data_IF_947396918729
#
_entry.id   IF_947396918729
#
_cell.length_a   1.000
_cell.length_b   1.000
_cell.length_c   1.000
_cell.angle_alpha   90.00
_cell.angle_beta   90.00
_cell.angle_gamma   90.00
#
_symmetry.space_group_name_H-M   'P 1'
#
loop_
_entity.id
_entity.type
_entity.pdbx_description
1 polymer ?
#
# COMPACT_ATOMS: atom_id res chain seq x y z
N UNK A 1 15.93 9.56 13.04
CA UNK A 1 14.98 8.35 12.47
C UNK A 1 14.29 7.60 13.17
N UNK A 2 13.22 6.96 13.39
CA UNK A 2 12.15 6.34 14.11
C UNK A 2 12.96 4.82 14.20
N UNK A 3 12.91 4.29 15.71
CA UNK A 3 13.10 3.12 15.29
C UNK A 3 12.75 1.64 15.57
N UNK A 4 12.64 0.57 15.61
CA UNK A 4 11.85 -0.37 15.31
C UNK A 4 10.57 -0.18 16.75
N UNK A 5 10.78 -0.01 17.89
CA UNK A 5 9.93 -0.01 18.70
C UNK A 5 8.57 1.52 18.25
N UNK A 6 9.28 2.39 17.82
CA UNK A 6 8.31 2.98 17.62
C UNK A 6 7.56 2.80 16.50
N UNK A 7 8.28 2.62 15.04
CA UNK A 7 7.62 2.24 14.35
C UNK A 7 6.29 0.75 14.41
N UNK A 8 6.73 -0.15 14.90
CA UNK A 8 6.17 -0.93 15.37
C UNK A 8 4.87 -0.39 16.21
N UNK A 9 5.25 0.13 17.46
CA UNK A 9 4.63 1.02 18.15
C UNK A 9 2.75 2.01 17.04
N UNK A 10 3.29 2.68 16.32
CA UNK A 10 2.53 3.24 15.15
C UNK A 10 1.76 2.42 14.37
N UNK A 11 2.31 1.51 13.62
CA UNK A 11 1.29 0.35 12.63
C UNK A 11 0.32 -0.57 13.65
N UNK A 12 0.80 -0.89 14.88
CA UNK A 12 -0.24 -1.38 15.64
C UNK A 12 -1.39 -0.42 15.99
N UNK A 13 -1.34 1.16 15.74
CA UNK A 13 -2.37 2.06 15.80
C UNK A 13 -2.68 2.46 14.58
N UNK A 14 -2.09 2.62 13.54
CA UNK A 14 -2.51 2.88 12.28
C UNK A 14 -4.16 3.08 11.99
N UNK A 15 -4.29 1.74 12.11
CA UNK A 15 -6.07 1.69 12.03
C UNK A 15 -7.24 2.67 12.31
N UNK A 16 -6.45 2.86 13.93
CA UNK A 16 -7.36 3.52 14.63
C UNK A 16 -7.52 5.38 14.69
N UNK A 17 -6.19 5.64 13.54
CA UNK A 17 -6.65 7.39 13.35
C UNK A 17 -7.32 7.26 12.26
N UNK A 18 -7.94 8.76 12.30
CA UNK A 18 -8.96 9.41 11.18
C UNK A 18 -8.37 9.40 9.93
N UNK A 19 -8.72 9.65 8.72
CA UNK A 19 -8.02 9.55 7.07
C UNK A 19 -9.52 10.62 6.55
N UNK A 20 -9.49 11.84 6.43
CA UNK A 20 -10.82 12.17 5.74
C UNK A 20 -10.43 12.21 4.20
N UNK A 21 -9.29 12.32 3.92
CA UNK A 21 -9.09 11.77 1.99
C UNK A 21 -9.60 10.43 1.91
N UNK A 22 -9.61 9.49 2.79
CA UNK A 22 -9.70 8.11 2.56
C UNK A 22 -11.14 8.28 2.52
N UNK A 23 -12.07 8.55 3.55
CA UNK A 23 -13.37 8.96 3.65
C UNK A 23 -14.00 9.39 2.54
N UNK A 24 -13.58 10.16 1.91
CA UNK A 24 -14.24 11.37 0.84
C UNK A 24 -14.31 10.61 -0.01
N UNK A 25 -12.90 9.88 -0.76
CA UNK A 25 -12.47 8.85 -2.00
C UNK A 25 -13.62 7.54 -1.79
N UNK A 26 -13.69 6.86 -0.84
CA UNK A 26 -14.39 5.70 -0.45
C UNK A 26 -15.79 5.94 -0.55
N UNK A 27 -16.50 7.32 -0.11
CA UNK A 27 -17.92 7.72 -0.66
C UNK A 27 -17.92 7.86 -2.08
N UNK A 28 -17.31 8.42 -3.00
CA UNK A 28 -16.98 8.52 -4.29
C UNK A 28 -17.08 7.82 -4.91
N UNK A 29 -16.27 6.23 -4.98
CA UNK A 29 -16.23 5.15 -5.24
C UNK A 29 -17.17 4.07 -4.68
N UNK A 30 -18.37 4.28 -3.85
CA UNK A 30 -19.19 3.55 -3.35
C UNK A 30 -19.94 2.41 -4.20
N UNK A 31 -20.27 1.75 -3.90
CA UNK A 31 -21.00 0.93 -5.02
C UNK A 31 -21.66 -0.44 -3.95
N UNK A 32 -22.71 -0.55 -5.09
CA UNK A 32 -23.21 -2.17 -4.86
C UNK A 32 -22.42 -3.39 -4.88
N UNK A 33 -21.64 -4.22 -4.07
CA UNK A 33 -21.21 -5.27 -4.37
C UNK A 33 -19.70 -5.09 -5.10
N UNK A 34 -18.60 -5.24 -4.50
CA UNK A 34 -17.31 -5.22 -4.32
C UNK A 34 -16.94 -6.87 -4.50
N UNK A 35 -15.74 -7.15 -5.46
CA UNK A 35 -14.67 -8.26 -4.93
C UNK A 35 -13.32 -7.97 -3.67
N UNK A 36 -13.39 -8.71 -2.62
CA UNK A 36 -12.59 -8.30 -1.18
C UNK A 36 -11.50 -8.56 -2.17
N UNK A 37 -10.28 -7.95 -2.05
CA UNK A 37 -9.02 -7.70 -2.23
C UNK A 37 -8.01 -7.38 -0.78
N UNK A 38 -6.91 -7.86 -1.31
CA UNK A 38 -5.79 -7.34 0.27
C UNK A 38 -4.39 -7.06 -0.53
N UNK A 39 -3.71 -5.89 -0.04
CA UNK A 39 -2.51 -5.82 -0.27
C UNK A 39 -1.32 -5.82 0.63
N UNK A 40 -0.09 -6.33 1.01
CA UNK A 40 0.84 -6.30 1.78
C UNK A 40 0.86 -4.97 1.47
N UNK A 41 1.64 -4.17 2.87
CA UNK A 41 2.00 -2.86 3.15
C UNK A 41 3.50 -3.25 3.79
N UNK A 42 4.32 -3.72 3.25
CA UNK A 42 5.47 -4.26 3.64
C UNK A 42 6.60 -2.70 4.00
N UNK A 43 7.53 -3.02 5.19
CA UNK A 43 8.23 -2.45 5.73
C UNK A 43 9.49 -2.84 6.25
N UNK A 44 10.47 -2.57 5.68
CA UNK A 44 11.57 -3.41 5.80
C UNK A 44 12.78 -2.09 6.31
N UNK A 45 13.72 -3.06 7.06
CA UNK A 45 15.51 -2.00 7.27
C UNK A 45 15.97 -2.16 6.23
N UNK A 46 16.61 -1.61 5.29
CA UNK A 46 17.23 -2.11 4.46
C UNK A 46 18.04 -0.79 4.07
N UNK A 47 19.61 -0.79 3.84
CA UNK A 47 20.85 -0.11 3.39
C UNK A 47 20.48 1.73 4.35
N UNK A 48 20.22 0.52 5.62
CA UNK A 48 20.27 1.44 7.09
C UNK A 48 19.29 2.51 7.00
N UNK A 49 17.94 2.14 6.62
CA UNK A 49 16.77 2.89 6.84
C UNK A 49 15.54 2.28 6.73
N UNK A 50 14.10 2.51 7.11
CA UNK A 50 13.14 2.33 6.89
C UNK A 50 12.57 2.42 5.37
N UNK A 51 12.26 1.37 4.34
CA UNK A 51 11.75 1.55 3.46
C UNK A 51 10.34 0.43 2.81
N UNK A 52 9.66 0.98 2.40
CA UNK A 52 8.08 0.37 2.11
C UNK A 52 8.58 -0.34 0.61
N UNK A 53 8.48 -1.74 0.27
CA UNK A 53 8.25 -2.36 -1.03
C UNK A 53 7.06 -2.07 -1.70
N UNK A 54 7.53 -1.66 -2.52
CA UNK A 54 6.77 -1.55 -4.21
C UNK A 54 7.06 -2.46 -5.37
N UNK A 55 6.48 -2.58 -6.32
CA UNK A 55 6.09 -3.51 -7.80
C UNK A 55 5.61 -2.39 -8.69
N UNK A 56 6.63 -2.45 -9.60
CA UNK A 56 6.45 -2.28 -10.95
C UNK A 56 5.32 -3.47 -11.93
N UNK A 57 4.34 -3.53 -12.17
CA UNK A 57 3.57 -4.24 -12.59
C UNK A 57 4.55 -5.11 -14.24
N UNK A 58 4.49 -6.09 -14.66
CA UNK A 58 5.20 -6.42 -15.98
C UNK A 58 3.96 -5.69 -17.07
N UNK A 59 4.94 -5.72 -18.42
CA UNK A 59 4.42 -5.50 -19.48
C UNK A 59 3.42 -6.45 -20.47
N UNK A 60 3.90 -7.41 -19.76
CA UNK A 60 2.88 -8.10 -20.20
C UNK A 60 1.87 -8.82 -19.33
N UNK A 61 0.94 -7.81 -18.56
CA UNK A 61 -0.42 -8.53 -18.26
C UNK A 61 -1.18 -7.47 -19.11
N UNK A 62 -2.44 -7.69 -18.98
CA UNK A 62 -3.37 -7.02 -19.75
C UNK A 62 -4.13 -6.24 -19.01
N UNK A 63 -3.93 -5.60 -17.79
CA UNK A 63 -4.88 -4.61 -16.87
C UNK A 63 -3.38 -3.84 -16.44
N UNK A 64 -3.58 -2.82 -16.14
CA UNK A 64 -2.62 -1.73 -14.86
C UNK A 64 -0.90 -2.09 -15.26
N UNK A 65 -0.96 -2.70 -16.60
CA UNK A 65 0.66 -2.51 -17.43
C UNK A 65 1.26 -1.27 -16.65
N UNK A 66 2.29 -1.23 -16.19
CA UNK A 66 3.57 -0.30 -15.77
C UNK A 66 3.44 0.15 -14.56
N UNK A 67 2.07 0.19 -13.85
CA UNK A 67 1.61 0.76 -12.88
C UNK A 67 2.52 0.44 -11.46
N UNK A 68 2.68 0.50 -10.63
CA UNK A 68 3.19 0.82 -9.22
C UNK A 68 2.29 0.70 -8.16
N UNK A 69 2.31 -0.33 -7.67
CA UNK A 69 1.55 -1.22 -6.18
C UNK A 69 1.89 -1.88 -5.54
N UNK A 70 1.53 -1.96 -4.44
CA UNK A 70 1.89 -3.20 -3.61
C UNK A 70 1.64 -4.67 -3.64
N UNK A 71 2.73 -5.59 -3.71
CA UNK A 71 1.64 -6.74 -3.84
C UNK A 71 0.71 -7.16 -3.04
N UNK A 72 0.10 -7.73 -4.35
CA UNK A 72 -1.23 -8.36 -3.39
C UNK A 72 -2.52 -8.52 -4.57
N UNK A 73 -3.77 -9.05 -4.07
CA UNK A 73 -4.36 -9.42 -4.96
C UNK A 73 -5.91 -9.64 -4.39
N UNK A 74 -7.05 -10.32 -5.13
CA UNK A 74 -8.37 -11.19 -4.53
C UNK A 74 -8.07 -11.73 -3.55
N UNK A 75 -9.29 -12.10 -2.57
CA UNK A 75 -9.27 -12.72 -1.60
C UNK A 75 -9.57 -14.23 -2.51
N UNK A 76 -8.79 -15.12 -1.98
CA UNK A 76 -9.64 -16.41 -2.39
C UNK A 76 -10.07 -17.29 -1.48
N UNK A 77 -11.19 -18.44 -1.58
CA UNK A 77 -11.59 -19.10 -1.17
C UNK A 77 -11.59 -19.83 0.18
N UNK A 78 -10.29 -20.00 0.09
CA UNK A 78 -9.62 -20.16 1.23
C UNK A 78 -8.96 -19.45 2.57
N UNK A 79 -8.79 -18.06 1.81
CA UNK A 79 -8.13 -17.20 2.58
C UNK A 79 -9.32 -16.60 3.47
N UNK A 80 -8.96 -16.83 4.92
CA UNK A 80 -9.78 -16.48 5.95
C UNK A 80 -9.40 -15.35 6.28
N UNK A 81 -8.62 -14.30 6.46
CA UNK A 81 -8.03 -13.19 6.54
C UNK A 81 -7.67 -12.50 5.73
N UNK A 82 -7.65 -10.95 5.25
CA UNK A 82 -6.88 -9.84 4.41
C UNK A 82 -5.11 -10.20 4.36
N UNK A 83 -5.01 -10.92 5.87
CA UNK A 83 -3.66 -10.74 6.06
C UNK A 83 -2.93 -12.27 5.35
N UNK A 84 -3.88 -13.35 5.50
CA UNK A 84 -3.38 -14.28 4.56
C UNK A 84 -3.13 -13.89 2.65
N UNK A 85 -4.63 -13.36 2.46
CA UNK A 85 -4.44 -12.58 0.94
C UNK A 85 -3.14 -12.27 0.57
N UNK A 86 -3.04 -10.75 1.29
CA UNK A 86 -1.67 -10.21 1.47
C UNK A 86 -0.84 -11.08 1.56
N UNK A 87 -0.16 -12.12 1.95
CA UNK A 87 0.60 -12.89 2.76
C UNK A 87 1.03 -13.94 1.18
N UNK A 88 -0.06 -14.43 0.63
CA UNK A 88 -0.13 -15.01 -0.31
C UNK A 88 0.48 -14.53 -1.44
N UNK A 89 -0.47 -13.24 -1.62
CA UNK A 89 -0.02 -12.80 -3.15
C UNK A 89 1.85 -12.01 -3.20
N UNK A 90 1.83 -11.89 -2.16
CA UNK A 90 3.17 -11.28 -1.96
C UNK A 90 4.58 -12.40 -1.96
N UNK A 91 4.03 -13.73 -1.35
CA UNK A 91 5.18 -14.77 -1.82
C UNK A 91 4.40 -15.14 -3.45
N UNK A 92 3.42 -15.15 -4.24
CA UNK A 92 3.01 -14.98 -5.16
C UNK A 92 4.40 -14.21 -6.74
N UNK A 93 3.99 -12.74 -6.31
CA UNK A 93 4.50 -11.95 -6.82
C UNK A 93 6.01 -11.40 -6.45
N UNK A 94 6.45 -11.53 -5.20
CA UNK A 94 7.90 -11.28 -4.79
C UNK A 94 9.04 -11.86 -3.93
N UNK A 95 8.22 -13.44 -3.95
CA UNK A 95 9.11 -14.71 -3.66
C UNK A 95 9.24 -14.16 -1.92
N UNK A 96 8.33 -13.74 -1.21
CA UNK A 96 8.40 -13.24 0.27
C UNK A 96 7.88 -14.33 1.24
N UNK A 97 8.35 -15.08 2.21
CA UNK A 97 8.13 -16.24 3.16
C UNK A 97 6.72 -15.17 4.17
N UNK A 98 6.03 -15.94 4.02
CA UNK A 98 5.08 -15.50 5.40
C UNK A 98 5.34 -15.50 6.69
N UNK A 99 6.08 -15.95 7.07
CA UNK A 99 6.64 -15.86 8.12
C UNK A 99 7.77 -15.21 9.27
N UNK A 100 8.93 -14.47 7.84
CA UNK A 100 9.64 -13.30 7.78
C UNK A 100 8.72 -11.76 8.29
N UNK A 101 7.27 -11.64 8.40
CA UNK A 101 6.84 -10.45 8.66
C UNK A 101 5.64 -10.27 9.94
N UNK A 102 6.24 -9.61 10.86
CA UNK A 102 4.66 -9.33 11.49
C UNK A 102 4.31 -8.48 11.08
N UNK A 103 3.54 -8.81 11.19
CA UNK A 103 1.72 -8.62 10.69
C UNK A 103 1.15 -7.39 11.54
N UNK A 104 0.04 -6.68 11.00
CA UNK A 104 -0.57 -5.35 12.39
C UNK A 104 -2.10 -5.17 12.01
N UNK A 105 -2.71 -4.92 12.43
CA UNK A 105 -4.24 -4.73 11.86
C UNK A 105 -3.86 -4.33 10.47
N UNK A 106 -4.98 -4.82 9.88
CA UNK A 106 -5.32 -4.38 8.20
C UNK A 106 -6.00 -2.73 8.71
N UNK A 107 -5.46 -2.01 7.38
CA UNK A 107 -5.85 -0.52 7.81
C UNK A 107 -7.57 -0.27 6.74
N UNK A 108 -8.25 0.15 7.42
CA UNK A 108 -9.77 0.61 6.71
C UNK A 108 -9.61 0.14 5.13
N UNK A 109 -10.45 -0.12 4.46
CA UNK A 109 -10.68 -0.29 3.08
C UNK A 109 -10.44 0.62 2.29
N UNK A 110 -9.97 0.33 1.24
CA UNK A 110 -10.50 1.29 -0.08
C UNK A 110 -11.06 0.92 -1.48
N UNK A 111 -12.06 1.37 -1.64
CA UNK A 111 -12.64 1.06 -2.68
C UNK A 111 -12.10 1.53 -4.41
N UNK A 112 -12.01 0.64 -5.07
CA UNK A 112 -11.50 1.10 -6.14
C UNK A 112 -12.38 1.32 -7.37
N UNK A 113 -12.47 2.01 -8.42
CA UNK A 113 -13.47 2.19 -9.70
C UNK A 113 -13.37 1.11 -10.41
N UNK A 114 -12.75 -0.24 -9.57
CA UNK A 114 -12.86 -1.32 -10.79
C UNK A 114 -13.51 -2.35 -10.19
N UNK A 115 -13.94 -2.03 -8.78
CA UNK A 115 -15.18 -2.85 -8.28
C UNK A 115 -14.68 -3.69 -7.19
N UNK A 116 -13.13 -3.40 -6.63
CA UNK A 116 -12.79 -4.00 -5.23
C UNK A 116 -12.47 -2.91 -4.26
N UNK A 117 -13.06 -3.66 -2.84
CA UNK A 117 -12.60 -3.61 -1.93
C UNK A 117 -10.91 -3.85 -0.95
N UNK A 118 -10.15 -2.96 -1.24
CA UNK A 118 -8.21 -3.20 -1.43
C UNK A 118 -8.43 -3.05 0.46
N UNK A 119 -7.71 -4.29 1.18
CA UNK A 119 -7.69 -3.88 2.43
C UNK A 119 -6.19 -3.96 2.56
N UNK A 120 -5.71 -3.11 2.98
CA UNK A 120 -3.81 -2.55 3.01
C UNK A 120 -3.85 -3.68 4.36
N UNK A 121 -2.32 -4.21 4.67
CA UNK A 121 -2.08 -4.74 5.75
C UNK A 121 -0.48 -4.69 5.89
N UNK A 122 -0.60 -3.63 7.22
CA UNK A 122 0.61 -3.49 7.39
C UNK A 122 1.78 -4.60 7.69
N UNK A 123 2.79 -4.67 7.57
CA UNK A 123 3.89 -5.41 8.03
C UNK A 123 5.31 -4.94 8.28
N UNK A 124 5.69 -5.64 9.15
CA UNK A 124 7.15 -5.09 9.06
C UNK A 124 8.41 -6.04 9.34
N UNK A 125 9.22 -6.10 8.79
CA UNK A 125 10.77 -6.80 8.99
C UNK A 125 12.06 -5.92 9.40
N UNK A 126 12.59 -6.55 10.52
CA UNK A 126 13.41 -5.56 10.62
C UNK A 126 14.86 -5.68 10.01
N UNK A 127 14.57 -6.51 9.18
CA UNK A 127 16.01 -6.89 8.24
C UNK A 127 15.72 -6.64 6.90
N UNK A 128 16.34 -7.26 5.76
CA UNK A 128 15.77 -7.29 4.51
C UNK A 128 15.37 -8.54 4.20
N UNK A 129 14.23 -9.08 4.01
CA UNK A 129 13.96 -10.25 3.25
C UNK A 129 14.73 -10.09 2.08
N UNK A 130 15.01 -11.60 1.18
CA UNK A 130 14.93 -12.02 -0.10
C UNK A 130 13.89 -12.27 -0.47
N UNK A 131 13.94 -11.35 -1.76
CA UNK A 131 13.00 -11.36 -2.51
C UNK A 131 13.38 -11.33 -4.07
N UNK A 132 11.98 -12.24 -4.87
CA UNK A 132 12.44 -12.70 -6.19
C UNK A 132 11.35 -12.26 -6.74
N UNK A 133 11.35 -11.45 -7.57
CA UNK A 133 10.27 -10.86 -8.56
C UNK A 133 9.85 -12.43 -9.56
N UNK A 134 8.42 -12.04 -9.51
CA UNK A 134 7.65 -13.30 -10.65
C UNK A 134 8.24 -12.56 -11.96
N UNK A 135 8.56 -12.70 -12.93
CA UNK A 135 9.10 -11.65 -14.04
C UNK A 135 7.22 -12.05 -15.04
N UNK A 136 6.48 -13.11 -14.33
CA UNK A 136 5.33 -12.98 -15.15
C UNK A 136 4.39 -11.69 -14.91
N UNK A 137 4.32 -11.25 -13.85
CA UNK A 137 3.66 -10.30 -12.90
C UNK A 137 4.26 -8.74 -12.81
N UNK A 138 5.81 -9.08 -12.44
CA UNK A 138 6.46 -8.39 -11.54
C UNK A 138 7.65 -7.61 -12.70
N UNK A 139 7.94 -6.65 -12.82
CA UNK A 139 8.93 -6.13 -13.76
C UNK A 139 10.31 -5.25 -12.55
N UNK A 140 9.64 -5.15 -11.37
CA UNK A 140 10.79 -4.15 -10.95
C UNK A 140 10.27 -4.39 -9.31
N UNK A 141 10.85 -4.54 -8.62
CA UNK A 141 10.70 -4.07 -7.19
C UNK A 141 11.48 -2.83 -6.82
N UNK A 142 10.58 -1.57 -5.89
CA UNK A 142 11.04 -0.50 -5.31
C UNK A 142 11.16 -0.45 -4.24
N UNK A 143 12.37 0.02 -3.91
CA UNK A 143 12.20 0.30 -2.46
C UNK A 143 12.23 2.11 -1.77
N UNK A 144 11.43 2.19 -1.56
CA UNK A 144 10.44 3.72 -1.48
C UNK A 144 11.09 3.71 0.09
N UNK A 145 11.90 4.98 0.45
CA UNK A 145 12.31 5.27 1.71
C UNK A 145 10.98 5.76 2.79
N UNK A 146 10.59 5.41 3.67
CA UNK A 146 9.66 5.07 4.61
C UNK A 146 9.21 6.95 4.95
N UNK A 147 10.42 7.93 5.50
CA UNK A 147 10.27 9.35 5.53
C UNK A 147 9.21 9.98 4.18
N UNK A 148 10.03 9.65 2.99
CA UNK A 148 9.35 10.00 1.65
C UNK A 148 8.09 9.69 1.82
N UNK A 149 7.37 8.43 2.12
CA UNK A 149 5.89 7.95 2.12
C UNK A 149 5.32 9.10 3.14
N UNK A 150 5.75 9.19 4.33
CA UNK A 150 4.92 9.27 4.91
C UNK A 150 5.00 11.07 5.19
N UNK A 151 6.00 11.88 4.47
CA UNK A 151 5.80 13.52 4.44
C UNK A 151 4.36 13.80 3.64
N UNK A 152 3.48 14.21 3.84
CA UNK A 152 2.64 14.68 2.72
C UNK A 152 3.04 15.85 1.89
N UNK A 153 4.26 16.58 2.37
CA UNK A 153 4.21 17.63 1.69
C UNK A 153 5.24 17.12 0.11
N UNK A 154 5.47 15.72 0.03
CA UNK A 154 5.99 14.96 -0.91
C UNK A 154 5.42 14.73 -2.05
N UNK A 155 3.25 15.08 -1.66
CA UNK A 155 3.02 14.06 -2.34
C UNK A 155 1.86 15.69 -3.22
N UNK A 156 1.53 15.17 -4.57
CA UNK A 156 1.01 16.05 -5.64
C UNK A 156 -0.21 16.14 -6.28
N UNK A 157 -1.58 16.82 -6.26
CA UNK A 157 -2.43 16.67 -6.53
C UNK A 157 -2.55 16.49 -8.08
N UNK A 158 -3.12 15.29 -8.80
CA UNK A 158 -3.13 14.56 -10.00
C UNK A 158 -4.64 14.68 -10.52
N UNK A 159 -4.91 15.74 -11.80
CA UNK A 159 -5.88 16.04 -12.10
C UNK A 159 -6.82 14.80 -13.25
N UNK A 160 -7.56 13.86 -12.52
CA UNK A 160 -8.54 13.23 -13.38
C UNK A 160 -9.80 13.31 -13.69
N UNK A 161 -10.29 13.06 -14.74
CA UNK A 161 -11.56 12.81 -15.42
C UNK A 161 -12.46 11.58 -14.67
N UNK A 162 -12.93 11.44 -14.10
CA UNK A 162 -14.04 10.14 -13.45
C UNK A 162 -15.55 10.74 -13.34
N UNK A 163 -16.34 9.86 -14.03
CA UNK A 163 -17.81 10.14 -14.31
C UNK A 163 -18.11 11.39 -14.79
N UNK A 164 -17.87 12.02 -15.60
CA UNK A 164 -18.18 13.69 -15.47
C UNK A 164 -17.16 14.69 -14.72
N UNK A 165 -16.71 14.48 -13.58
CA UNK A 165 -16.31 14.98 -12.34
C UNK A 165 -14.70 15.17 -12.59
N UNK A 166 -14.50 16.07 -12.04
CA UNK A 166 -12.66 16.41 -12.15
C UNK A 166 -12.26 16.30 -10.83
N UNK A 167 -11.50 15.15 -10.40
CA UNK A 167 -11.51 14.49 -9.09
C UNK A 167 -9.75 14.72 -9.05
N UNK A 168 -8.90 15.24 -7.69
CA UNK A 168 -7.70 15.32 -7.44
C UNK A 168 -6.71 14.62 -6.18
N UNK A 169 -7.00 13.22 -6.75
CA UNK A 169 -6.26 12.73 -5.67
C UNK A 169 -4.86 12.61 -5.59
N UNK A 170 -3.97 12.14 -4.65
CA UNK A 170 -2.48 12.53 -4.41
C UNK A 170 -1.63 11.57 -5.31
N UNK A 171 -0.77 11.79 -5.96
CA UNK A 171 0.61 11.24 -6.93
C UNK A 171 1.59 11.27 -5.82
N UNK A 172 2.53 10.40 -5.68
CA UNK A 172 4.00 10.60 -5.17
C UNK A 172 5.21 10.18 -6.04
N UNK A 173 5.73 11.47 -6.74
CA UNK A 173 6.29 11.42 -7.56
C UNK A 173 7.47 10.81 -6.85
N UNK A 174 8.59 9.76 -7.11
CA UNK A 174 9.68 8.90 -7.03
C UNK A 174 11.01 8.80 -7.80
N UNK A 175 11.62 9.08 -7.94
CA UNK A 175 12.55 9.40 -8.66
C UNK A 175 12.35 9.02 -10.25
N UNK A 176 12.42 8.43 -11.23
CA UNK A 176 11.70 7.41 -12.65
C UNK A 176 10.13 7.67 -12.31
N UNK A 177 9.65 7.60 -11.38
CA UNK A 177 8.39 6.89 -10.78
C UNK A 177 7.44 7.94 -10.47
N UNK A 178 6.02 7.86 -11.04
CA UNK A 178 4.93 8.19 -10.81
C UNK A 178 4.23 7.25 -10.07
N UNK A 179 3.89 7.44 -8.78
CA UNK A 179 3.08 6.68 -7.76
C UNK A 179 1.76 7.13 -7.58
N UNK A 180 0.53 6.51 -8.29
CA UNK A 180 -0.72 7.16 -8.54
C UNK A 180 -1.88 6.29 -8.30
N UNK A 181 -3.31 7.07 -7.83
CA UNK A 181 -4.28 6.02 -7.91
C UNK A 181 -4.13 5.46 -6.57
N UNK A 182 -4.60 4.23 -6.37
CA UNK A 182 -5.09 3.41 -5.09
C UNK A 182 -3.83 3.31 -4.21
N UNK A 183 -2.34 2.63 -4.87
CA UNK A 183 -0.95 2.79 -4.14
C UNK A 183 -0.97 4.22 -3.48
N UNK A 184 -0.72 5.39 -4.25
CA UNK A 184 -0.38 6.83 -3.82
C UNK A 184 -1.99 7.17 -2.56
N UNK A 185 -3.08 6.80 -2.62
CA UNK A 185 -4.27 6.86 -1.13
C UNK A 185 -3.61 6.33 -0.04
N UNK A 186 -3.42 5.04 -0.48
CA UNK A 186 -2.59 3.97 0.77
C UNK A 186 -1.46 4.78 1.31
N UNK A 187 -0.80 5.05 0.72
CA UNK A 187 0.86 5.65 1.07
C UNK A 187 0.07 7.08 2.18
N UNK A 188 -0.44 7.73 1.46
CA UNK A 188 -0.81 9.22 1.75
C UNK A 188 -2.03 8.90 3.08
N UNK A 189 -2.74 7.96 2.96
CA UNK A 189 -3.36 7.65 3.99
C UNK A 189 -2.49 7.27 5.73
N UNK A 190 -1.77 6.14 5.12
CA UNK A 190 -0.50 6.03 6.21
C UNK A 190 0.36 7.52 6.51
N UNK A 191 0.06 8.74 5.63
CA UNK A 191 1.16 9.67 5.93
C UNK A 191 0.40 10.38 7.22
N UNK A 192 -0.96 10.64 6.71
CA UNK A 192 -2.06 11.10 7.26
C UNK A 192 -2.11 10.92 9.06
N UNK A 193 -2.52 9.53 8.94
CA UNK A 193 -2.45 8.80 10.39
C UNK A 193 -1.10 8.94 11.20
N UNK A 194 0.30 8.81 10.40
CA UNK A 194 1.27 9.20 10.95
C UNK A 194 1.35 10.51 11.53
N UNK A 195 0.95 11.16 11.04
CA UNK A 195 1.07 12.86 11.61
C UNK A 195 -0.12 12.75 12.80
N UNK A 196 -0.68 12.26 12.65
CA UNK A 196 -2.21 11.60 13.73
C UNK A 196 -0.85 11.25 15.27
N UNK A 197 -0.88 10.27 15.00
CA UNK A 197 0.26 9.45 15.86
C UNK A 197 1.33 10.50 16.53
N UNK A 198 1.86 11.70 15.83
CA UNK A 198 2.97 12.27 16.17
C UNK A 198 2.48 13.53 17.07
N UNK A 199 1.20 13.66 17.00
CA UNK A 199 0.18 15.15 17.73
C UNK A 199 -0.23 14.29 18.89
N UNK A 200 -0.03 12.83 19.55
CA UNK A 200 -1.18 12.59 20.48
C UNK A 200 0.38 11.87 21.27
N UNK A 201 1.98 11.96 20.75
CA UNK A 201 2.55 12.15 21.68
C UNK A 201 3.30 13.02 22.48
#
# INVERSE_FOLDING_TARGET
MMNQTELAGFLSRAALYPCEEEKLRNQIFAADGYTEAAVLLPVVFHERQWQIILTRRSANLRRHTGQISFAGGKKEPHDVTPAQTALREAEEEIGTHPAVWQIFPALPPHYSPSGYEVRPVPALNAGSPNLTANPDEVAEIIYLPLETALNPQNYRPRTLQYRGQTIRPPALPYLHHDIWGLTAMILYGLAERYRHHMTQR
#
